data_IF_972360524675
#
_entry.id   IF_972360524675
#
_cell.length_a   1.000
_cell.length_b   1.000
_cell.length_c   1.000
_cell.angle_alpha   90.00
_cell.angle_beta   90.00
_cell.angle_gamma   90.00
#
_symmetry.space_group_name_H-M   'P 1'
#
loop_
_entity.id
_entity.type
_entity.pdbx_description
1 polymer ?
#
# COMPACT_ATOMS: atom_id res chain seq x y z
N UNK A 1 -14.01 28.23 -92.44
CA UNK A 1 -13.16 27.90 -92.59
C UNK A 1 -12.22 27.54 -91.42
N UNK A 2 -11.92 26.41 -90.61
CA UNK A 2 -10.23 26.40 -89.95
C UNK A 2 -9.32 26.04 -90.93
N UNK A 3 -8.05 26.22 -90.68
CA UNK A 3 -7.94 25.64 -88.94
C UNK A 3 -6.66 26.65 -88.72
N UNK A 4 -5.55 26.69 -87.95
CA UNK A 4 -4.94 26.08 -87.06
C UNK A 4 -4.04 25.94 -85.70
N UNK A 5 -4.12 25.28 -84.87
CA UNK A 5 -3.08 25.06 -83.59
C UNK A 5 -2.59 26.02 -82.74
N UNK A 6 -2.34 26.18 -81.32
CA UNK A 6 -1.42 25.40 -81.02
C UNK A 6 -0.06 25.74 -80.31
N UNK A 7 0.39 26.30 -79.32
CA UNK A 7 1.36 26.11 -78.27
C UNK A 7 1.81 27.14 -77.17
N UNK A 8 1.99 26.23 -76.43
CA UNK A 8 1.88 26.42 -74.80
C UNK A 8 2.36 27.48 -73.92
N UNK A 9 2.69 27.37 -72.70
CA UNK A 9 3.04 27.59 -71.32
C UNK A 9 3.44 28.65 -70.81
N UNK A 10 3.33 29.65 -70.09
CA UNK A 10 4.46 29.98 -68.84
C UNK A 10 3.64 29.82 -67.69
N UNK A 11 4.18 28.86 -66.73
CA UNK A 11 4.25 28.85 -65.49
C UNK A 11 3.51 29.37 -64.28
N UNK A 12 2.68 28.66 -63.88
CA UNK A 12 2.21 29.25 -62.06
C UNK A 12 2.27 28.39 -60.83
N UNK A 13 3.91 28.48 -60.97
CA UNK A 13 4.23 27.48 -59.83
C UNK A 13 3.32 27.88 -58.49
N UNK A 14 2.36 26.57 -58.23
CA UNK A 14 2.03 26.28 -56.76
C UNK A 14 2.18 25.63 -56.01
N UNK A 15 2.75 26.29 -54.95
CA UNK A 15 3.70 25.49 -54.05
C UNK A 15 2.67 24.80 -53.05
N UNK A 16 2.39 23.21 -52.99
CA UNK A 16 1.05 22.85 -52.20
C UNK A 16 1.84 22.19 -51.03
N UNK A 17 1.56 22.70 -49.85
CA UNK A 17 1.75 22.92 -48.66
C UNK A 17 0.94 21.68 -47.65
N UNK A 18 1.27 20.59 -48.25
CA UNK A 18 0.60 19.76 -47.54
C UNK A 18 0.87 19.11 -45.77
N UNK A 19 -0.11 20.20 -45.17
CA UNK A 19 -0.06 20.15 -43.63
C UNK A 19 -0.22 18.49 -43.37
N UNK A 20 0.38 17.91 -42.55
CA UNK A 20 0.30 16.24 -42.31
C UNK A 20 0.14 17.12 -40.83
N UNK A 21 -1.07 17.43 -40.63
CA UNK A 21 -1.52 16.83 -39.07
C UNK A 21 -1.21 15.89 -38.19
N UNK A 22 0.13 15.23 -37.61
CA UNK A 22 0.22 14.01 -36.86
C UNK A 22 -0.70 14.87 -35.23
N UNK A 23 -1.50 14.32 -35.38
CA UNK A 23 -2.46 14.15 -34.36
C UNK A 23 -1.94 13.23 -33.33
N UNK A 24 -0.81 13.88 -32.58
CA UNK A 24 -0.60 13.41 -31.06
C UNK A 24 -1.58 13.01 -29.90
N UNK A 25 -1.92 11.91 -30.01
CA UNK A 25 -3.15 11.24 -29.34
C UNK A 25 -2.75 11.06 -28.14
N UNK A 26 -2.23 12.47 -26.83
CA UNK A 26 -2.06 12.56 -25.91
C UNK A 26 -3.39 11.56 -25.31
N UNK A 27 -3.03 9.83 -25.30
CA UNK A 27 -3.89 9.19 -24.38
C UNK A 27 -3.86 9.60 -22.77
N UNK A 28 -4.85 10.56 -22.65
CA UNK A 28 -5.40 10.79 -21.29
C UNK A 28 -5.58 8.93 -20.09
N UNK A 29 -4.58 8.76 -19.56
CA UNK A 29 -4.97 7.52 -19.01
C UNK A 29 -6.00 7.67 -18.11
N UNK A 30 -6.95 7.09 -18.24
CA UNK A 30 -8.87 7.15 -17.46
C UNK A 30 -7.79 7.15 -15.93
N UNK A 31 -8.65 7.97 -15.06
CA UNK A 31 -8.48 7.79 -13.52
C UNK A 31 -8.65 6.77 -13.25
N UNK A 32 -7.50 6.25 -12.12
CA UNK A 32 -7.61 4.41 -11.94
C UNK A 32 -9.13 4.95 -11.03
N UNK A 33 -10.01 3.43 -10.78
CA UNK A 33 -10.55 3.45 -9.50
C UNK A 33 -10.19 3.36 -8.43
N UNK A 34 -10.71 3.68 -7.37
CA UNK A 34 -9.97 4.26 -6.21
C UNK A 34 -11.20 4.09 -5.17
N UNK A 35 -10.86 3.31 -3.83
CA UNK A 35 -12.07 3.01 -2.98
C UNK A 35 -10.84 3.11 -1.70
N UNK A 36 -11.15 4.21 -0.50
CA UNK A 36 -10.67 3.81 0.65
C UNK A 36 -11.54 3.32 1.48
N UNK A 37 -10.93 2.54 2.29
CA UNK A 37 -11.33 1.81 3.19
C UNK A 37 -11.41 1.87 4.74
N UNK A 38 -10.10 2.29 4.95
CA UNK A 38 -9.55 2.94 6.45
C UNK A 38 -9.27 4.70 5.76
N UNK A 39 -9.51 5.37 7.08
CA UNK A 39 -8.83 6.44 6.89
C UNK A 39 -9.20 7.13 8.49
N UNK A 40 -7.75 7.35 9.27
CA UNK A 40 -7.85 7.50 10.15
C UNK A 40 -8.00 9.34 10.23
N UNK A 41 -7.69 9.99 9.51
CA UNK A 41 -7.71 11.01 9.42
C UNK A 41 -8.93 12.35 8.99
N UNK A 42 -9.78 11.23 8.07
CA UNK A 42 -11.45 11.53 7.81
C UNK A 42 -12.25 10.56 8.55
N UNK A 43 -12.06 9.48 9.63
CA UNK A 43 -12.46 9.01 10.68
C UNK A 43 -13.65 8.32 9.51
N UNK A 44 -12.56 7.37 8.36
CA UNK A 44 -13.52 6.39 8.12
C UNK A 44 -13.23 4.73 8.42
N UNK A 45 -14.25 4.48 8.52
CA UNK A 45 -13.57 2.88 8.51
C UNK A 45 -14.74 2.44 7.69
N UNK A 46 -14.93 1.28 6.84
CA UNK A 46 -15.65 0.35 6.18
C UNK A 46 -16.10 -1.13 6.67
N UNK A 47 -16.86 -1.50 7.26
CA UNK A 47 -16.88 -2.88 7.71
C UNK A 47 -17.33 -3.76 6.73
N UNK A 48 -17.69 -3.40 5.67
CA UNK A 48 -17.67 -4.48 4.49
C UNK A 48 -17.91 -3.87 2.70
N UNK A 49 -16.97 -4.89 1.99
CA UNK A 49 -17.11 -3.66 0.96
C UNK A 49 -16.64 -4.91 -0.40
N UNK A 50 -16.94 -4.92 -1.60
CA UNK A 50 -16.78 -5.19 -3.04
C UNK A 50 -16.41 -4.53 -3.93
N UNK A 51 -15.67 -4.68 -5.04
CA UNK A 51 -15.34 -4.55 -6.35
C UNK A 51 -15.03 -5.57 -7.16
N UNK A 52 -15.82 -5.68 -8.47
CA UNK A 52 -15.01 -6.64 -9.37
C UNK A 52 -14.76 -6.28 -10.63
N UNK A 53 -13.89 -6.78 -11.89
CA UNK A 53 -13.81 -6.88 -13.22
C UNK A 53 -15.41 -6.07 -14.09
N UNK A 54 -16.35 -7.10 -13.44
CA UNK A 54 -17.32 -6.71 -14.51
C UNK A 54 -17.94 -4.94 -14.33
N UNK A 55 -17.60 -4.57 -13.05
CA UNK A 55 -17.99 -3.31 -12.90
C UNK A 55 -17.15 -2.13 -12.89
N UNK A 56 -15.55 -2.51 -12.65
CA UNK A 56 -14.63 -1.78 -12.35
C UNK A 56 -13.84 -1.66 -14.05
N UNK A 57 -13.63 -2.72 -14.42
CA UNK A 57 -12.64 -2.78 -15.82
C UNK A 57 -13.74 -4.24 -16.96
N UNK A 58 -14.77 -3.36 -17.13
CA UNK A 58 -15.60 -4.64 -17.62
C UNK A 58 -15.00 -5.42 -19.10
N UNK A 59 -13.40 -4.55 -19.41
CA UNK A 59 -12.91 -4.74 -20.71
C UNK A 59 -12.11 -5.96 -20.69
N UNK A 60 -11.66 -6.03 -18.84
CA UNK A 60 -10.31 -7.21 -18.45
C UNK A 60 -10.58 -8.65 -19.14
N UNK A 61 -9.51 -9.04 -19.66
CA UNK A 61 -9.70 -10.53 -20.32
C UNK A 61 -10.09 -11.65 -18.83
N UNK A 62 -9.41 -11.42 -17.93
CA UNK A 62 -9.62 -12.41 -16.85
C UNK A 62 -10.54 -11.87 -15.55
N UNK A 63 -11.52 -12.64 -15.31
CA UNK A 63 -12.40 -11.99 -14.03
C UNK A 63 -11.81 -11.94 -12.53
N UNK A 64 -12.25 -10.64 -12.10
CA UNK A 64 -11.09 -10.37 -10.53
C UNK A 64 -12.12 -9.56 -9.77
N UNK A 65 -11.85 -9.82 -8.57
CA UNK A 65 -12.83 -8.94 -7.78
C UNK A 65 -11.81 -9.29 -6.24
N UNK A 66 -12.23 -7.95 -5.51
CA UNK A 66 -11.91 -7.23 -4.30
C UNK A 66 -12.64 -7.20 -3.18
N UNK A 67 -12.86 -8.23 -2.00
CA UNK A 67 -12.78 -8.01 -1.14
C UNK A 67 -12.73 -7.40 0.33
N UNK A 68 -13.64 -7.13 1.32
CA UNK A 68 -13.12 -6.38 2.95
C UNK A 68 -14.19 -6.79 3.47
N UNK A 69 -14.09 -7.62 4.47
CA UNK A 69 -14.58 -8.12 5.72
C UNK A 69 -14.29 -7.65 6.58
N UNK A 70 -14.92 -7.57 7.88
CA UNK A 70 -14.16 -7.56 9.33
C UNK A 70 -14.42 -8.77 9.90
N UNK A 71 -13.92 -9.35 10.30
CA UNK A 71 -13.93 -10.78 11.26
C UNK A 71 -14.59 -10.53 12.56
N UNK A 72 -15.50 -11.74 12.82
CA UNK A 72 -16.57 -11.13 14.02
C UNK A 72 -15.95 -12.64 14.91
N UNK A 73 -15.93 -12.63 16.49
CA UNK A 73 -15.75 -13.68 17.61
C UNK A 73 -14.93 -14.04 17.90
N UNK A 74 -13.99 -14.08 19.29
CA UNK A 74 -12.85 -14.79 19.76
C UNK A 74 -12.44 -13.56 20.06
N UNK A 75 -10.46 -13.84 19.49
CA UNK A 75 -9.49 -13.10 19.73
C UNK A 75 -9.27 -12.07 18.47
N UNK A 76 -10.38 -12.71 17.17
CA UNK A 76 -9.91 -12.01 15.68
C UNK A 76 -11.23 -10.65 15.65
N UNK A 77 -12.33 -10.90 16.61
CA UNK A 77 -13.32 -10.03 17.10
C UNK A 77 -12.79 -8.51 16.57
N UNK A 78 -13.32 -8.11 15.36
CA UNK A 78 -12.90 -6.41 14.68
C UNK A 78 -11.68 -6.65 13.56
N UNK A 79 -11.24 -7.64 13.72
CA UNK A 79 -9.86 -7.91 12.48
C UNK A 79 -10.30 -7.61 10.90
N UNK A 80 -9.67 -6.80 10.18
CA UNK A 80 -10.13 -6.70 8.58
C UNK A 80 -9.49 -7.10 7.91
N UNK A 81 -10.11 -7.79 6.83
CA UNK A 81 -8.92 -8.65 6.21
C UNK A 81 -9.23 -8.02 4.44
N UNK A 82 -8.81 -7.58 3.55
CA UNK A 82 -8.73 -7.56 2.24
C UNK A 82 -8.62 -8.78 0.96
N UNK A 83 -9.34 -10.26 0.54
CA UNK A 83 -9.14 -10.42 0.02
C UNK A 83 -8.84 -10.16 -1.74
N UNK A 84 -7.93 -9.76 -2.04
CA UNK A 84 -8.21 -10.12 -4.20
C UNK A 84 -7.74 -10.68 -4.38
N UNK A 85 -9.07 -11.53 -5.47
CA UNK A 85 -8.66 -12.79 -6.23
C UNK A 85 -8.61 -11.88 -7.76
N UNK A 86 -7.86 -12.30 -8.42
CA UNK A 86 -7.29 -11.88 -9.86
C UNK A 86 -7.78 -12.80 -10.76
N UNK A 87 -8.71 -14.09 -10.82
CA UNK A 87 -9.35 -14.85 -11.18
C UNK A 87 -7.86 -16.06 -11.19
N UNK A 88 -6.98 -15.97 -10.80
CA UNK A 88 -5.70 -17.46 -10.94
C UNK A 88 -5.17 -17.12 -9.40
N UNK A 89 -4.70 -16.13 -8.94
CA UNK A 89 -4.23 -15.70 -7.73
C UNK A 89 -5.47 -15.10 -6.77
N UNK A 90 -5.75 -15.65 -5.94
CA UNK A 90 -6.17 -14.98 -4.34
C UNK A 90 -4.89 -14.85 -3.17
N UNK A 91 -5.42 -13.44 -2.81
CA UNK A 91 -4.18 -12.95 -1.62
C UNK A 91 -5.01 -12.24 -0.83
N UNK A 92 -5.04 -12.85 0.80
CA UNK A 92 -5.48 -12.37 2.16
C UNK A 92 -4.38 -11.53 2.23
N UNK A 93 -4.93 -10.35 2.61
CA UNK A 93 -4.32 -9.37 3.20
C UNK A 93 -4.48 -8.41 4.87
N UNK A 94 -4.33 -8.35 5.81
CA UNK A 94 -4.82 -8.20 7.09
C UNK A 94 -4.63 -6.54 7.63
N UNK A 95 -5.39 -5.34 7.23
CA UNK A 95 -4.83 -3.91 7.58
C UNK A 95 -4.96 -4.08 8.84
N UNK A 96 -5.57 -4.73 9.58
CA UNK A 96 -4.80 -4.77 11.23
C UNK A 96 -3.98 -4.62 12.10
N UNK A 97 -3.32 -6.19 10.98
CA UNK A 97 -1.95 -6.55 11.29
C UNK A 97 -0.67 -5.86 10.26
N UNK A 98 -0.59 -4.64 10.40
CA UNK A 98 0.50 -4.19 9.48
C UNK A 98 0.43 -4.25 8.25
N UNK A 99 -0.43 -4.49 7.31
CA UNK A 99 -0.80 -4.90 6.13
C UNK A 99 -0.08 -6.89 5.83
N UNK A 100 0.12 -7.07 6.85
CA UNK A 100 0.70 -8.67 6.56
C UNK A 100 -0.29 -9.17 5.67
N UNK A 101 0.35 -10.16 4.71
CA UNK A 101 -0.35 -11.08 4.11
C UNK A 101 -0.78 -12.67 5.12
N UNK A 102 -1.84 -13.05 5.30
CA UNK A 102 -2.20 -13.87 5.81
C UNK A 102 -1.74 -15.42 4.86
N UNK A 103 -2.11 -15.63 3.60
CA UNK A 103 -2.02 -16.24 2.52
C UNK A 103 -1.60 -16.24 1.27
N UNK A 104 -1.63 -16.69 0.45
CA UNK A 104 -1.94 -16.92 -1.10
C UNK A 104 -1.98 -17.94 -1.75
N UNK A 105 -3.03 -18.13 -2.35
CA UNK A 105 -3.33 -19.21 -3.45
C UNK A 105 -3.62 -19.46 -4.37
N UNK A 106 -2.88 -20.33 -5.22
CA UNK A 106 -2.90 -20.43 -6.77
C UNK A 106 -3.50 -21.87 -6.94
N UNK A 107 -4.83 -22.65 -7.43
CA UNK A 107 -5.40 -23.99 -7.18
C UNK A 107 -4.91 -24.73 -6.12
N UNK A 108 -4.21 -25.60 -6.18
CA UNK A 108 -3.79 -26.30 -4.83
C UNK A 108 -2.64 -25.97 -4.11
N UNK A 109 -1.88 -24.94 -5.04
CA UNK A 109 -0.70 -24.08 -4.49
C UNK A 109 -0.68 -23.44 -3.17
N UNK A 110 -0.35 -23.49 -2.46
CA UNK A 110 -0.69 -22.15 -1.01
C UNK A 110 0.68 -22.05 -0.80
N UNK A 111 1.34 -20.75 -0.14
CA UNK A 111 1.44 -19.74 0.24
C UNK A 111 1.21 -19.48 1.61
N UNK A 112 1.67 -20.57 2.45
CA UNK A 112 0.87 -20.70 4.10
C UNK A 112 1.53 -21.47 4.52
N UNK A 113 1.43 -21.32 6.16
CA UNK A 113 1.19 -22.83 6.87
C UNK A 113 0.41 -22.68 7.78
N UNK A 114 0.33 -24.09 8.60
CA UNK A 114 -1.01 -24.29 9.58
C UNK A 114 -0.15 -24.08 11.02
N UNK A 115 -0.51 -23.14 11.24
CA UNK A 115 -0.20 -22.46 12.95
C UNK A 115 -1.32 -23.18 13.80
N UNK A 116 -0.86 -23.12 14.94
CA UNK A 116 -1.39 -23.53 16.25
C UNK A 116 -3.02 -22.39 16.33
N UNK A 117 -2.30 -20.83 16.19
CA UNK A 117 -2.90 -20.02 16.44
C UNK A 117 -3.68 -19.65 15.65
N UNK A 118 -5.27 -20.58 15.01
CA UNK A 118 -6.57 -20.49 14.25
C UNK A 118 -6.94 -18.72 13.97
N UNK A 119 -7.25 -18.17 15.28
CA UNK A 119 -7.68 -16.98 14.73
C UNK A 119 -6.79 -15.80 14.44
N UNK A 120 -6.96 -14.98 13.24
CA UNK A 120 -6.34 -13.65 13.13
C UNK A 120 -6.65 -12.78 14.24
N UNK A 121 -5.56 -12.98 15.08
CA UNK A 121 -5.86 -12.13 16.25
C UNK A 121 -5.64 -10.65 16.51
N UNK A 122 -6.90 -10.15 16.62
CA UNK A 122 -6.75 -8.59 16.71
C UNK A 122 -5.54 -7.88 17.77
N UNK A 123 -4.01 -7.06 17.56
CA UNK A 123 -3.45 -6.96 18.22
C UNK A 123 -3.94 -5.86 19.36
N UNK A 124 -5.13 -5.70 19.75
CA UNK A 124 -5.40 -5.67 21.30
C UNK A 124 -5.52 -6.54 22.51
N UNK A 125 -5.97 -7.97 21.97
CA UNK A 125 -5.44 -9.00 22.75
C UNK A 125 -3.73 -9.41 22.99
N UNK A 126 -2.84 -8.65 22.10
CA UNK A 126 -1.44 -8.88 22.26
C UNK A 126 -0.96 -8.02 22.82
N UNK A 127 -0.42 -8.78 24.10
CA UNK A 127 0.79 -8.16 24.76
C UNK A 127 2.04 -8.54 24.52
N UNK A 128 2.56 -7.87 23.73
CA UNK A 128 4.18 -8.22 23.30
C UNK A 128 5.28 -8.22 24.21
N UNK A 129 5.06 -7.52 25.54
CA UNK A 129 5.92 -7.93 26.69
C UNK A 129 5.50 -9.52 27.19
N UNK A 130 4.63 -9.94 27.11
CA UNK A 130 4.25 -10.78 27.82
C UNK A 130 5.27 -12.06 27.36
N UNK A 131 5.69 -12.96 28.59
CA UNK A 131 6.50 -14.07 28.41
C UNK A 131 8.27 -13.91 28.03
N UNK A 132 8.76 -12.64 28.46
CA UNK A 132 10.00 -12.03 28.53
C UNK A 132 10.16 -11.40 27.16
N UNK A 133 9.34 -10.83 26.34
CA UNK A 133 8.81 -9.93 25.21
C UNK A 133 8.60 -11.28 23.59
N UNK A 134 8.19 -12.39 24.14
CA UNK A 134 7.51 -13.47 22.91
C UNK A 134 6.10 -13.34 22.90
N UNK A 135 5.52 -12.62 23.41
CA UNK A 135 3.85 -12.50 22.91
C UNK A 135 3.32 -11.59 21.97
N UNK A 136 4.26 -11.36 20.85
CA UNK A 136 4.34 -11.64 19.25
C UNK A 136 4.21 -13.02 19.01
N UNK A 137 4.30 -13.93 19.48
CA UNK A 137 3.47 -15.66 19.48
C UNK A 137 2.19 -15.65 18.95
N UNK A 138 1.83 -15.03 20.37
CA UNK A 138 0.10 -15.37 20.54
C UNK A 138 -0.56 -14.90 19.69
N UNK A 139 -0.37 -13.70 18.36
CA UNK A 139 -0.69 -14.17 17.26
C UNK A 139 -0.74 -14.69 15.66
N UNK A 140 1.01 -15.05 15.81
CA UNK A 140 1.35 -15.06 14.45
C UNK A 140 0.34 -16.60 14.18
N UNK A 141 0.44 -16.37 12.82
CA UNK A 141 -0.37 -17.23 11.83
C UNK A 141 0.06 -16.57 9.68
N UNK A 142 0.31 -15.78 9.73
CA UNK A 142 0.48 -15.43 8.92
C UNK A 142 1.72 -15.85 7.94
N UNK A 143 1.36 -15.99 6.55
CA UNK A 143 2.78 -16.25 5.59
C UNK A 143 4.00 -15.17 5.85
N UNK A 144 3.42 -14.14 5.61
CA UNK A 144 4.15 -12.80 5.41
C UNK A 144 3.89 -11.80 6.64
N UNK A 145 5.23 -11.33 7.49
CA UNK A 145 4.98 -10.45 8.65
C UNK A 145 5.94 -9.52 8.15
N UNK A 146 5.58 -8.34 8.70
CA UNK A 146 6.51 -7.30 8.57
C UNK A 146 7.29 -7.36 9.77
N UNK A 147 8.11 -7.54 9.89
CA UNK A 147 9.28 -7.38 11.65
C UNK A 147 9.94 -6.53 11.18
N UNK A 148 9.57 -5.52 12.22
CA UNK A 148 10.15 -4.14 12.34
C UNK A 148 9.19 -2.96 13.10
N UNK A 149 9.54 -1.57 12.83
CA UNK A 149 10.69 -0.95 12.03
C UNK A 149 12.10 -0.40 12.28
N UNK A 150 11.25 0.07 14.04
CA UNK A 150 12.22 0.51 15.17
C UNK A 150 13.40 -0.71 15.44
N UNK A 151 12.42 -1.55 15.22
CA UNK A 151 13.42 -2.92 15.65
C UNK A 151 13.15 -4.30 15.49
N UNK A 152 13.80 -5.38 15.31
CA UNK A 152 13.80 -6.28 14.98
C UNK A 152 14.10 -7.80 15.59
N UNK A 153 14.54 -8.94 15.36
CA UNK A 153 15.16 -10.08 15.76
C UNK A 153 14.19 -10.69 17.16
N UNK A 154 14.99 -11.43 18.13
CA UNK A 154 14.79 -11.80 19.33
C UNK A 154 14.66 -10.88 20.63
N UNK A 155 13.44 -11.43 21.37
CA UNK A 155 13.42 -10.02 22.91
C UNK A 155 14.62 -10.21 23.30
N UNK A 156 15.01 -8.99 24.08
CA UNK A 156 15.98 -8.91 25.05
C UNK A 156 16.57 -6.93 25.26
N UNK A 157 17.63 -7.23 25.91
CA UNK A 157 17.91 -5.91 26.38
C UNK A 157 18.76 -5.76 25.13
N UNK A 158 18.50 -4.20 25.09
CA UNK A 158 19.34 -3.39 24.35
C UNK A 158 19.81 -2.24 24.03
N UNK A 159 20.87 -1.70 23.63
CA UNK A 159 21.10 0.13 24.56
C UNK A 159 21.25 0.36 23.42
N UNK A 160 20.97 1.87 23.76
CA UNK A 160 20.58 3.33 22.64
C UNK A 160 21.08 4.65 23.14
N UNK A 161 21.01 5.53 22.33
CA UNK A 161 21.32 7.23 23.05
C UNK A 161 20.25 7.50 22.94
N UNK A 162 19.76 8.00 23.84
CA UNK A 162 18.02 8.38 24.07
C UNK A 162 18.15 10.10 24.00
N UNK A 163 16.76 10.59 23.77
CA UNK A 163 16.60 12.03 23.72
C UNK A 163 17.38 13.66 24.08
N UNK A 164 18.03 12.50 25.55
CA UNK A 164 18.94 13.64 25.79
C UNK A 164 20.33 13.74 25.62
N UNK A 165 20.41 12.70 25.17
CA UNK A 165 22.03 12.37 24.58
C UNK A 165 23.01 11.29 25.63
N UNK A 166 22.11 10.68 26.83
CA UNK A 166 22.75 9.71 27.49
C UNK A 166 22.46 8.31 27.17
N UNK A 167 23.07 7.20 27.66
CA UNK A 167 22.86 5.94 27.23
C UNK A 167 22.29 5.30 28.09
N UNK A 168 21.03 4.19 27.44
CA UNK A 168 19.79 4.05 27.99
C UNK A 168 19.51 2.58 27.50
N UNK A 169 19.03 1.98 28.04
CA UNK A 169 18.70 -0.05 27.98
C UNK A 169 17.05 0.02 27.69
N UNK A 170 16.63 -0.79 27.08
CA UNK A 170 15.40 -1.23 27.29
C UNK A 170 15.43 -2.67 26.90
N UNK A 171 14.27 -3.19 27.24
CA UNK A 171 13.65 -4.69 26.96
C UNK A 171 13.15 -4.14 25.95
N UNK A 172 13.82 -5.18 24.11
CA UNK A 172 12.88 -5.29 23.48
C UNK A 172 12.28 -6.82 23.17
N UNK A 173 11.11 -6.36 22.63
CA UNK A 173 10.33 -7.56 22.05
C UNK A 173 10.33 -8.17 20.97
N UNK A 174 9.86 -9.82 20.44
CA UNK A 174 9.95 -10.50 19.19
C UNK A 174 9.62 -9.19 18.07
N UNK A 175 10.47 -8.86 17.59
CA UNK A 175 9.96 -8.81 15.88
C UNK A 175 9.34 -7.54 15.65
N UNK A 176 9.59 -6.77 16.90
CA UNK A 176 9.07 -5.26 16.71
C UNK A 176 7.92 -4.82 16.76
N UNK A 177 7.43 -3.77 16.26
CA UNK A 177 5.51 -3.52 16.37
C UNK A 177 5.01 -2.98 15.16
N UNK A 178 5.30 -3.51 14.11
CA UNK A 178 4.69 -2.93 12.88
C UNK A 178 3.91 -3.95 12.46
N UNK A 179 3.66 -4.92 12.94
CA UNK A 179 2.76 -6.06 12.43
C UNK A 179 1.87 -6.03 13.74
N UNK A 180 1.66 -5.62 14.62
CA UNK A 180 0.74 -5.36 15.60
C UNK A 180 0.06 -4.00 15.72
N UNK A 181 0.36 -3.15 14.65
CA UNK A 181 -0.16 -2.37 14.37
C UNK A 181 -1.35 -1.97 13.50
N UNK A 182 -2.04 -1.36 13.41
CA UNK A 182 -3.29 -1.10 12.71
C UNK A 182 -2.96 -0.19 11.73
N UNK A 183 -3.10 -0.69 10.02
CA UNK A 183 -2.99 0.68 9.11
C UNK A 183 -3.83 1.63 9.65
N UNK A 184 -3.62 3.11 9.68
CA UNK A 184 -4.08 3.90 9.44
C UNK A 184 -4.90 4.93 8.08
N UNK A 185 -4.39 4.55 7.12
CA UNK A 185 -4.95 4.97 5.87
C UNK A 185 -5.16 3.67 4.74
N UNK A 186 -6.05 2.53 3.96
CA UNK A 186 -5.97 2.04 3.33
C UNK A 186 -6.78 2.11 1.94
N UNK A 187 -6.51 1.89 1.32
CA UNK A 187 -7.41 1.79 -0.17
C UNK A 187 -7.00 0.60 -1.37
N UNK A 188 -8.14 0.83 -2.07
CA UNK A 188 -7.88 -0.07 -2.81
C UNK A 188 -7.83 0.36 -4.31
N UNK A 189 -6.63 0.46 -5.31
CA UNK A 189 -6.65 1.09 -6.54
C UNK A 189 -6.86 0.04 -7.68
N UNK A 190 -7.15 0.56 -8.56
CA UNK A 190 -7.41 -0.48 -10.03
C UNK A 190 -7.17 0.68 -11.49
N UNK A 191 -6.29 0.38 -12.06
CA UNK A 191 -6.29 0.88 -13.06
C UNK A 191 -7.59 0.47 -14.12
N UNK A 192 -7.78 1.25 -15.07
CA UNK A 192 -9.00 1.25 -15.62
C UNK A 192 -8.14 0.86 -16.96
N UNK A 193 -7.35 1.01 -16.84
CA UNK A 193 -6.25 0.65 -18.65
C UNK A 193 -5.84 -0.76 -18.48
N UNK A 194 -5.58 -1.25 -19.41
CA UNK A 194 -4.63 -2.55 -19.47
C UNK A 194 -3.35 -2.42 -18.54
N UNK A 195 -2.77 -3.15 -17.81
CA UNK A 195 -2.76 -4.50 -17.51
C UNK A 195 -4.15 -4.43 -16.75
N UNK A 196 -4.63 -3.46 -16.46
CA UNK A 196 -5.82 -3.74 -14.97
C UNK A 196 -5.36 -3.76 -13.83
N UNK A 197 -4.13 -3.56 -13.40
CA UNK A 197 -3.62 -3.60 -12.20
C UNK A 197 -4.36 -3.54 -10.91
N UNK A 198 -4.09 -4.34 -10.17
CA UNK A 198 -5.24 -4.38 -9.23
C UNK A 198 -4.35 -3.81 -7.85
N UNK A 199 -4.50 -2.95 -6.70
CA UNK A 199 -3.05 -2.77 -5.73
C UNK A 199 -4.44 -2.59 -4.46
N UNK A 200 -3.57 -3.00 -3.25
CA UNK A 200 -4.25 -3.07 -2.09
C UNK A 200 -2.97 -1.81 -1.34
N UNK A 201 -3.62 -0.93 -1.17
CA UNK A 201 -2.40 0.30 -0.27
C UNK A 201 -2.57 0.47 1.16
N UNK A 202 -1.57 0.59 1.85
CA UNK A 202 -1.68 0.81 3.04
C UNK A 202 -0.49 1.81 3.81
N UNK A 203 -1.05 2.52 5.07
CA UNK A 203 0.12 3.53 5.69
C UNK A 203 -0.09 3.04 6.95
N UNK A 204 0.95 2.34 7.55
CA UNK A 204 1.49 1.91 9.27
C UNK A 204 2.10 2.81 9.36
N UNK A 205 1.56 3.42 10.81
CA UNK A 205 2.67 4.34 11.76
C UNK A 205 3.43 3.80 12.69
N UNK A 206 4.83 3.64 13.00
CA UNK A 206 5.51 3.55 14.28
C UNK A 206 5.81 4.85 14.84
N UNK A 207 4.90 5.77 15.53
CA UNK A 207 5.08 7.17 15.84
C UNK A 207 5.24 7.04 17.52
N UNK A 208 5.52 7.50 17.82
CA UNK A 208 6.21 7.94 19.55
C UNK A 208 6.67 9.01 20.26
N UNK A 209 5.80 9.80 20.98
CA UNK A 209 6.52 11.60 20.86
C UNK A 209 7.76 10.96 21.88
N UNK A 210 8.74 11.43 21.50
CA UNK A 210 10.20 11.46 22.16
C UNK A 210 10.82 10.40 21.63
N UNK A 211 9.94 9.31 20.55
CA UNK A 211 10.41 8.17 20.44
C UNK A 211 10.47 7.54 18.60
N UNK A 212 10.42 7.01 18.23
CA UNK A 212 10.40 6.70 16.50
C UNK A 212 8.93 7.44 15.68
N UNK A 213 9.73 7.91 14.55
CA UNK A 213 8.73 8.73 13.70
C UNK A 213 8.48 7.81 12.67
N UNK A 214 8.37 6.68 12.52
CA UNK A 214 8.69 5.86 11.19
C UNK A 214 7.30 5.54 10.39
N UNK A 215 7.07 5.44 9.17
CA UNK A 215 5.82 5.41 8.39
C UNK A 215 6.52 4.51 7.27
N UNK A 216 5.42 3.58 7.16
CA UNK A 216 5.59 2.05 6.25
C UNK A 216 4.46 2.49 5.32
N UNK A 217 4.65 3.02 4.01
CA UNK A 217 3.95 3.19 3.09
C UNK A 217 4.05 1.37 2.01
N UNK A 218 3.01 0.69 2.03
CA UNK A 218 3.15 -0.79 1.14
C UNK A 218 1.79 -0.67 0.37
N UNK A 219 2.04 -1.14 -0.68
CA UNK A 219 1.38 -2.01 -1.64
C UNK A 219 1.56 -3.13 -2.29
N UNK A 220 0.26 -4.05 -2.14
CA UNK A 220 0.46 -5.62 -2.06
C UNK A 220 -0.58 -5.32 -3.28
N UNK A 221 0.37 -5.91 -5.08
CA UNK A 221 -0.36 -5.44 -6.00
C UNK A 221 -0.25 -7.08 -7.25
N UNK A 222 -1.61 -7.35 -7.77
CA UNK A 222 -1.66 -8.08 -9.13
C UNK A 222 -2.62 -7.36 -10.30
N UNK A 223 -2.11 -8.36 -10.99
CA UNK A 223 -2.99 -8.03 -12.60
C UNK A 223 -3.84 -9.54 -12.72
N UNK A 224 -4.99 -8.96 -13.35
CA UNK A 224 -5.92 -10.42 -13.64
C UNK A 224 -5.20 -11.25 -14.44
N UNK A 225 -5.59 -12.65 -14.06
CA UNK A 225 -4.88 -13.70 -14.38
C UNK A 225 -3.45 -13.46 -14.61
N UNK A 226 -2.71 -13.07 -13.17
CA UNK A 226 -1.35 -13.10 -13.22
C UNK A 226 -0.94 -14.34 -12.53
N UNK A 227 0.20 -15.42 -12.32
CA UNK A 227 0.52 -16.29 -11.13
C UNK A 227 1.26 -15.93 -10.63
N UNK A 228 1.51 -14.34 -10.61
CA UNK A 228 2.51 -13.61 -9.45
C UNK A 228 1.24 -12.45 -9.19
N UNK A 229 2.18 -11.78 -7.79
CA UNK A 229 1.96 -10.69 -6.82
C UNK A 229 3.24 -9.93 -6.71
N UNK A 230 3.23 -8.51 -6.25
CA UNK A 230 4.16 -7.45 -6.00
C UNK A 230 3.74 -6.90 -4.55
N UNK A 231 4.76 -6.74 -3.52
CA UNK A 231 4.76 -6.14 -2.29
C UNK A 231 5.92 -4.74 -2.64
N UNK A 232 5.22 -3.74 -2.56
CA UNK A 232 5.92 -2.62 -2.79
C UNK A 232 6.34 -1.71 -1.89
N UNK A 233 7.28 -1.59 -0.25
CA UNK A 233 7.18 -1.08 0.50
C UNK A 233 8.01 0.11 0.43
N UNK A 234 7.54 1.15 1.41
CA UNK A 234 8.67 2.33 1.32
C UNK A 234 8.64 2.88 3.23
N UNK A 235 9.65 3.51 3.18
CA UNK A 235 9.89 3.57 4.55
C UNK A 235 10.40 4.60 4.88
N UNK A 236 9.48 5.98 5.55
CA UNK A 236 9.67 7.03 5.60
C UNK A 236 10.57 7.68 7.08
N UNK A 237 11.36 8.41 7.47
CA UNK A 237 10.86 8.70 8.86
C UNK A 237 10.40 9.93 8.80
N UNK A 238 9.62 10.94 9.26
CA UNK A 238 9.05 12.35 9.80
C UNK A 238 9.95 13.15 10.32
N UNK A 239 10.16 13.76 9.90
CA UNK A 239 11.06 14.55 10.47
C UNK A 239 9.61 15.83 11.35
N UNK A 240 9.88 15.90 12.36
CA UNK A 240 9.21 16.75 12.95
C UNK A 240 9.57 18.60 12.28
N UNK A 241 8.31 19.25 12.73
CA UNK A 241 8.64 20.31 12.25
C UNK A 241 9.62 20.97 12.42
N UNK A 242 10.71 21.72 12.34
CA UNK A 242 11.80 22.56 12.28
C UNK A 242 11.66 22.86 13.60
N UNK A 243 12.23 23.06 15.08
CA UNK A 243 12.17 24.03 16.05
C UNK A 243 11.77 25.37 15.27
N UNK A 244 10.78 26.21 16.21
CA UNK A 244 10.89 26.86 16.42
C UNK A 244 11.74 28.09 16.22
N UNK A 245 12.27 28.59 15.81
CA UNK A 245 13.52 29.69 15.72
C UNK A 245 13.01 30.44 16.95
N UNK A 246 12.81 30.66 18.30
CA UNK A 246 12.89 31.32 19.36
C UNK A 246 14.26 32.36 18.50
N UNK A 247 13.52 33.59 17.78
CA UNK A 247 14.57 34.37 18.30
C UNK A 247 14.94 35.17 18.95
N UNK A 248 16.35 34.89 19.79
CA UNK A 248 17.04 35.21 20.99
C UNK A 248 16.83 37.33 20.56
N UNK A 249 16.30 37.50 21.65
CA UNK A 249 15.98 38.95 21.56
C UNK A 249 17.55 39.48 22.10
N UNK A 250 17.68 40.85 20.94
CA UNK A 250 19.07 42.06 20.73
C UNK A 250 18.96 42.07 22.14
N UNK A 251 20.56 41.40 22.52
CA UNK A 251 21.35 42.21 23.95
C UNK A 251 20.79 43.69 23.85
N UNK A 252 20.69 44.05 25.03
CA UNK A 252 20.70 45.37 25.46
C UNK A 252 21.80 45.97 25.50
N UNK A 253 22.49 46.62 25.10
CA UNK A 253 23.86 47.87 25.27
C UNK A 253 23.52 48.94 26.39
N UNK A 254 24.38 48.13 27.17
CA UNK A 254 24.81 48.83 28.31
C UNK A 254 26.09 49.51 28.15
#
# INVERSE_FOLDING_TARGET
MNPKRNVPDRRQVMILTALIAMSVYSSSAAEPFRQVLTSSSQNIHVDSWEASSEKVTPKSAAPWSVRKLTLRGGKQEGVDLIVINNGKLEITIIPTRGMGVLKAQMGDVRLGWDSPVKDVVHPQWINLQSRGGLGWLDGFNEWLCRCGLENNGGPGPDTFINNIGDEAAMELTLHGKIANLPAQEVEVIVDRQPPYRIRARGRVDEKMFYGPKLELETEISTEPGASSFRIADQISAIQGARKPVIDSEPERKE
#
